data_IF_297857234390
#
_entry.id   IF_297857234390
#
_cell.length_a   1.000
_cell.length_b   1.000
_cell.length_c   1.000
_cell.angle_alpha   90.00
_cell.angle_beta   90.00
_cell.angle_gamma   90.00
#
_symmetry.space_group_name_H-M   'P 1'
#
loop_
_entity.id
_entity.type
_entity.pdbx_description
1 polymer ?
#
# COMPACT_ATOMS: atom_id res chain seq x y z
N UNK A 1 33.72 -25.89 -52.27
CA UNK A 1 32.64 -26.01 -51.65
C UNK A 1 32.44 -25.81 -50.36
N UNK A 2 32.43 -24.72 -49.91
CA UNK A 2 32.60 -24.02 -48.38
C UNK A 2 31.76 -24.15 -47.60
N UNK A 3 30.99 -24.61 -47.03
CA UNK A 3 29.43 -24.73 -46.33
C UNK A 3 29.88 -23.54 -45.14
N UNK A 4 28.76 -22.72 -45.21
CA UNK A 4 28.45 -21.47 -44.29
C UNK A 4 28.05 -21.80 -42.84
N UNK A 5 29.36 -21.38 -41.82
CA UNK A 5 28.87 -21.96 -40.35
C UNK A 5 28.11 -21.36 -39.87
N UNK A 6 27.28 -22.08 -39.45
CA UNK A 6 25.83 -22.58 -38.70
C UNK A 6 25.68 -21.61 -37.44
N UNK A 7 27.23 -21.25 -36.66
CA UNK A 7 27.12 -20.79 -35.75
C UNK A 7 26.93 -19.31 -35.43
N UNK A 8 27.02 -18.56 -36.49
CA UNK A 8 26.67 -16.71 -36.88
C UNK A 8 24.95 -16.88 -36.59
N UNK A 9 24.05 -17.94 -37.75
CA UNK A 9 22.69 -17.68 -37.85
C UNK A 9 22.38 -18.07 -36.72
N UNK A 10 22.46 -19.22 -35.87
CA UNK A 10 22.06 -19.06 -34.26
C UNK A 10 21.97 -18.31 -33.59
N UNK A 11 23.24 -17.48 -33.44
CA UNK A 11 23.84 -16.14 -32.10
C UNK A 11 22.98 -15.21 -32.78
N UNK A 12 22.42 -14.73 -33.85
CA UNK A 12 21.69 -13.71 -34.34
C UNK A 12 20.69 -13.81 -34.09
N UNK A 13 19.51 -15.22 -34.00
CA UNK A 13 18.47 -15.73 -34.27
C UNK A 13 18.28 -15.36 -32.46
N UNK A 14 19.25 -15.75 -31.81
CA UNK A 14 19.13 -15.86 -30.35
C UNK A 14 18.56 -14.32 -29.94
N UNK A 15 20.13 -13.46 -30.31
CA UNK A 15 19.89 -12.05 -29.97
C UNK A 15 19.07 -11.24 -30.63
N UNK A 16 18.46 -11.77 -31.62
CA UNK A 16 16.57 -11.05 -31.75
C UNK A 16 15.40 -11.48 -31.25
N UNK A 17 15.21 -12.68 -30.99
CA UNK A 17 14.20 -13.15 -29.92
C UNK A 17 14.52 -12.61 -28.37
N UNK A 18 15.92 -12.19 -27.71
CA UNK A 18 16.27 -11.71 -26.64
C UNK A 18 15.98 -10.10 -27.20
N UNK A 19 16.08 -9.95 -28.22
CA UNK A 19 16.10 -8.71 -28.07
C UNK A 19 14.68 -7.86 -28.48
N UNK A 20 13.40 -9.02 -28.98
CA UNK A 20 12.07 -8.76 -29.05
C UNK A 20 11.74 -8.89 -27.36
N UNK A 21 11.80 -9.91 -26.49
CA UNK A 21 11.54 -10.61 -25.50
C UNK A 21 11.91 -9.11 -24.52
N UNK A 22 13.23 -8.82 -24.49
CA UNK A 22 13.55 -7.11 -24.06
C UNK A 22 12.43 -6.22 -24.23
N UNK A 23 12.34 -5.90 -25.31
CA UNK A 23 11.23 -4.55 -25.66
C UNK A 23 9.45 -4.70 -25.58
N UNK A 24 8.96 -6.32 -25.78
CA UNK A 24 8.03 -6.60 -24.76
C UNK A 24 7.94 -6.22 -23.72
N UNK A 25 9.24 -7.08 -22.52
CA UNK A 25 8.72 -6.73 -21.04
C UNK A 25 8.74 -5.56 -20.66
N UNK A 26 10.05 -4.12 -21.16
CA UNK A 26 9.86 -3.11 -21.02
C UNK A 26 8.24 -2.55 -21.77
N UNK A 27 7.71 -3.01 -23.28
CA UNK A 27 6.58 -2.30 -23.19
C UNK A 27 5.32 -2.17 -22.53
N UNK A 28 5.49 -3.68 -21.82
CA UNK A 28 4.04 -4.09 -20.88
C UNK A 28 4.49 -3.64 -19.78
N UNK A 29 5.79 -3.16 -19.05
CA UNK A 29 6.15 -2.96 -17.50
C UNK A 29 6.48 -2.10 -17.43
N UNK A 30 6.62 -1.05 -18.53
CA UNK A 30 7.16 0.71 -18.39
C UNK A 30 5.85 1.56 -18.28
N UNK A 31 4.43 0.73 -19.06
CA UNK A 31 3.65 1.31 -18.67
C UNK A 31 2.94 1.24 -16.94
N UNK A 32 2.93 0.18 -16.29
CA UNK A 32 2.56 -0.07 -15.29
C UNK A 32 3.30 0.37 -14.30
N UNK A 33 4.77 0.88 -14.46
CA UNK A 33 5.88 0.99 -13.21
C UNK A 33 5.68 2.59 -13.56
N UNK A 34 5.63 3.29 -14.39
CA UNK A 34 5.52 4.82 -14.88
C UNK A 34 4.28 5.02 -13.28
N UNK A 35 3.11 4.56 -13.53
CA UNK A 35 2.25 4.65 -12.32
C UNK A 35 2.60 4.27 -10.86
N UNK A 36 3.52 3.38 -11.09
CA UNK A 36 3.80 3.17 -9.44
C UNK A 36 4.43 3.92 -9.02
N UNK A 37 5.52 4.22 -9.65
CA UNK A 37 6.53 6.18 -8.87
C UNK A 37 6.00 6.36 -8.61
N UNK A 38 4.84 6.94 -8.83
CA UNK A 38 3.76 8.43 -7.72
C UNK A 38 3.66 7.43 -6.50
N UNK A 39 2.97 6.73 -6.86
CA UNK A 39 2.33 6.11 -5.59
C UNK A 39 3.30 5.81 -4.34
N UNK A 40 4.75 4.94 -4.86
CA UNK A 40 5.42 4.96 -4.15
C UNK A 40 6.17 6.45 -3.59
N UNK A 41 6.63 7.35 -4.72
CA UNK A 41 6.75 8.52 -3.96
C UNK A 41 5.88 9.59 -2.45
N UNK A 42 4.43 8.99 -3.24
CA UNK A 42 3.56 9.55 -2.00
C UNK A 42 3.61 8.95 -0.97
N UNK A 43 3.96 7.44 -1.03
CA UNK A 43 3.98 7.01 -0.07
C UNK A 43 5.22 6.84 0.95
N UNK A 44 6.38 7.59 0.82
CA UNK A 44 7.35 7.27 0.90
C UNK A 44 7.32 9.07 1.72
N UNK A 45 6.81 9.92 1.04
CA UNK A 45 6.63 11.32 2.02
C UNK A 45 5.67 11.05 2.93
N UNK A 46 4.39 9.88 2.66
CA UNK A 46 3.97 9.88 3.67
C UNK A 46 4.65 9.09 5.44
N UNK A 47 5.66 8.19 4.41
CA UNK A 47 6.06 7.66 5.52
C UNK A 47 7.17 8.33 6.53
N UNK A 48 7.53 9.24 5.63
CA UNK A 48 8.20 10.06 6.03
C UNK A 48 7.68 11.38 7.87
N UNK A 49 6.39 12.00 7.06
CA UNK A 49 5.87 12.60 7.80
C UNK A 49 5.33 11.85 8.77
N UNK A 50 4.65 10.81 8.80
CA UNK A 50 4.22 9.41 10.08
C UNK A 50 5.25 9.57 10.85
N UNK A 51 6.32 8.85 10.78
CA UNK A 51 7.55 9.29 11.30
C UNK A 51 7.91 10.11 12.23
N UNK A 52 7.97 11.31 11.66
CA UNK A 52 8.54 12.28 12.29
C UNK A 52 7.01 12.98 13.34
N UNK A 53 6.25 12.43 12.84
CA UNK A 53 4.61 12.76 13.77
C UNK A 53 5.08 11.59 15.00
N UNK A 54 5.25 10.72 14.69
CA UNK A 54 4.86 9.83 15.99
C UNK A 54 6.21 10.03 16.78
N UNK A 55 7.76 10.48 16.20
CA UNK A 55 8.74 10.81 17.14
C UNK A 55 8.74 11.99 17.94
N UNK A 56 7.79 12.83 17.07
CA UNK A 56 7.52 14.69 18.00
C UNK A 56 6.52 14.10 18.90
N UNK A 57 5.79 13.72 18.64
CA UNK A 57 4.33 13.11 19.74
C UNK A 57 4.89 12.49 20.65
N UNK A 58 5.65 11.56 20.67
CA UNK A 58 6.17 10.78 21.73
C UNK A 58 7.18 12.01 22.64
N UNK A 59 8.24 12.74 21.82
CA UNK A 59 8.78 13.66 22.58
C UNK A 59 8.05 14.53 23.23
N UNK A 60 6.91 14.76 23.17
CA UNK A 60 6.21 16.25 23.69
C UNK A 60 5.36 15.25 24.26
N UNK A 61 4.72 14.33 24.28
CA UNK A 61 3.99 13.50 25.33
C UNK A 61 5.20 13.18 26.76
N UNK A 62 6.41 13.10 26.41
CA UNK A 62 7.38 12.93 27.48
C UNK A 62 7.87 14.14 28.33
N UNK A 63 7.72 15.66 26.94
CA UNK A 63 8.05 16.51 27.69
C UNK A 63 6.87 17.41 28.76
N UNK A 64 5.57 17.45 28.35
CA UNK A 64 5.01 17.58 29.18
C UNK A 64 4.98 17.48 30.59
N UNK A 65 4.65 15.75 30.27
CA UNK A 65 4.61 15.05 31.62
C UNK A 65 5.67 15.23 32.40
N UNK A 66 6.87 15.55 32.15
CA UNK A 66 8.45 15.73 33.10
C UNK A 66 8.22 17.27 33.20
N UNK A 67 8.20 18.17 32.56
CA UNK A 67 7.59 19.48 33.04
C UNK A 67 6.65 19.76 34.14
N UNK A 68 5.62 18.90 34.41
CA UNK A 68 4.68 18.70 35.39
C UNK A 68 5.56 17.46 36.50
N UNK A 69 6.01 16.97 36.07
CA UNK A 69 7.09 15.76 37.33
C UNK A 69 8.26 16.63 37.87
N UNK A 70 8.99 17.49 37.56
CA UNK A 70 9.34 17.93 37.75
C UNK A 70 9.31 19.15 39.33
N UNK A 71 8.12 19.19 39.14
CA UNK A 71 7.20 19.56 40.45
C UNK A 71 6.91 18.77 41.42
N UNK A 72 6.67 17.00 40.69
CA UNK A 72 6.37 16.27 41.92
C UNK A 72 7.30 15.36 41.94
N UNK A 73 8.42 15.44 42.57
CA UNK A 73 9.50 14.47 43.38
C UNK A 73 9.74 13.08 42.94
N UNK A 74 10.90 12.43 42.83
CA UNK A 74 11.78 11.61 42.10
C UNK A 74 10.90 9.93 42.41
N UNK A 75 10.04 9.89 42.51
CA UNK A 75 9.29 8.84 42.92
C UNK A 75 8.05 8.06 41.93
N UNK A 76 8.00 9.23 40.81
CA UNK A 76 7.04 9.23 39.83
C UNK A 76 7.75 9.24 38.15
N UNK A 77 9.50 9.02 38.45
CA UNK A 77 10.39 9.25 37.07
C UNK A 77 10.09 8.27 36.10
N UNK A 78 9.10 7.30 36.60
CA UNK A 78 8.52 6.12 35.40
C UNK A 78 7.46 6.33 34.35
N UNK A 79 6.35 7.37 34.93
CA UNK A 79 5.30 7.76 34.42
C UNK A 79 5.66 8.19 33.00
N UNK A 80 6.76 9.45 32.77
CA UNK A 80 6.69 9.89 31.48
C UNK A 80 7.39 8.39 29.97
N UNK A 81 7.84 7.77 31.06
CA UNK A 81 8.37 6.80 30.31
C UNK A 81 7.22 5.92 29.65
N UNK A 82 6.33 5.26 30.69
CA UNK A 82 4.96 4.69 30.48
C UNK A 82 4.12 5.26 29.51
N UNK A 83 3.71 6.59 29.72
CA UNK A 83 2.83 7.36 28.55
C UNK A 83 3.53 7.26 27.68
N UNK A 84 4.96 7.70 27.24
CA UNK A 84 5.23 7.52 26.02
C UNK A 84 5.11 6.08 25.14
N UNK A 85 5.29 4.96 25.86
CA UNK A 85 5.15 4.35 25.65
C UNK A 85 3.50 3.62 24.91
N UNK A 86 2.36 4.14 25.84
CA UNK A 86 0.77 3.86 25.87
C UNK A 86 0.77 4.57 24.41
N UNK A 87 1.20 6.15 24.00
CA UNK A 87 1.24 6.66 23.23
C UNK A 87 1.74 6.01 21.39
N UNK A 88 2.95 5.24 21.74
CA UNK A 88 3.72 4.35 20.58
C UNK A 88 2.99 3.46 20.62
N UNK A 89 2.07 3.34 21.39
CA UNK A 89 0.94 1.50 21.30
C UNK A 89 0.04 2.25 20.48
N UNK A 90 -0.83 3.34 20.72
CA UNK A 90 -1.96 3.82 20.18
C UNK A 90 -1.94 4.26 18.84
N UNK A 91 0.06 5.14 19.02
CA UNK A 91 0.24 4.99 17.09
C UNK A 91 0.24 3.87 16.11
N UNK A 92 0.62 2.53 16.47
CA UNK A 92 0.51 1.81 15.82
C UNK A 92 -0.57 0.79 15.72
N UNK A 93 -1.91 0.94 16.87
CA UNK A 93 -2.88 0.38 17.07
C UNK A 93 -3.50 1.28 15.86
N UNK A 94 -3.61 2.64 15.43
CA UNK A 94 -4.45 3.32 14.32
C UNK A 94 -4.02 3.09 13.24
N UNK A 95 -2.52 3.03 13.62
CA UNK A 95 -1.49 2.63 12.07
C UNK A 95 -2.36 1.51 11.32
N UNK A 96 -2.36 0.37 11.97
CA UNK A 96 -3.06 -1.35 11.91
C UNK A 96 -4.69 -1.49 11.44
N UNK A 97 -5.10 -0.24 12.16
CA UNK A 97 -6.53 0.11 11.95
C UNK A 97 -6.81 0.99 10.45
N UNK A 98 -6.07 2.08 10.09
CA UNK A 98 -6.02 3.08 9.07
C UNK A 98 -5.44 1.83 7.87
N UNK A 99 -4.67 0.70 8.32
CA UNK A 99 -4.69 -0.06 7.00
C UNK A 99 -5.52 -1.48 6.63
N UNK A 100 -6.44 -0.85 7.18
CA UNK A 100 -7.38 -2.01 7.04
C UNK A 100 -8.05 -1.59 6.21
N UNK A 101 -8.49 -2.72 4.48
CA UNK A 101 -9.48 -1.87 3.70
C UNK A 101 -10.61 -1.94 4.32
N UNK A 102 -11.17 -0.72 4.05
CA UNK A 102 -12.85 -0.64 4.16
C UNK A 102 -13.61 -1.25 3.29
N UNK A 103 -14.22 -2.67 3.31
CA UNK A 103 -14.75 -3.49 2.56
C UNK A 103 -15.83 -2.39 1.69
N UNK A 104 -15.63 -1.99 0.64
CA UNK A 104 -16.53 -1.53 -0.43
C UNK A 104 -17.78 -2.06 -0.19
N UNK A 105 -18.86 -1.46 0.09
CA UNK A 105 -19.96 -1.69 0.13
C UNK A 105 -20.59 -2.46 -1.15
N UNK A 106 -21.04 -3.90 -0.67
CA UNK A 106 -22.34 -4.59 -1.78
C UNK A 106 -22.09 -4.17 -3.05
N UNK A 107 -21.35 -5.11 -3.99
CA UNK A 107 -22.21 -4.99 -5.38
C UNK A 107 -24.04 -5.14 -5.13
N UNK A 108 -24.38 -3.95 -5.33
CA UNK A 108 -26.10 -3.92 -5.13
C UNK A 108 -25.96 -4.89 -6.39
N UNK A 109 -27.25 -5.97 -6.05
CA UNK A 109 -27.70 -6.90 -7.37
C UNK A 109 -27.94 -6.11 -8.17
N UNK A 110 -27.42 -6.83 -9.56
CA UNK A 110 -27.79 -5.50 -10.76
C UNK A 110 -29.08 -5.66 -11.17
N UNK A 111 -29.83 -4.71 -11.74
CA UNK A 111 -30.96 -4.29 -12.12
C UNK A 111 -31.57 -5.60 -13.63
N UNK A 112 -30.23 -6.55 -13.97
CA UNK A 112 -30.68 -7.90 -14.36
C UNK A 112 -31.62 -9.08 -13.57
N UNK A 113 -31.49 -9.04 -12.48
CA UNK A 113 -32.01 -9.56 -11.22
C UNK A 113 -33.52 -9.08 -10.88
N UNK A 114 -33.48 -7.97 -11.18
CA UNK A 114 -34.71 -7.07 -10.28
C UNK A 114 -35.52 -7.15 -11.95
N UNK A 115 -35.13 -7.44 -12.95
CA UNK A 115 -36.11 -7.18 -14.11
C UNK A 115 -36.90 -9.45 -14.41
N UNK A 116 -36.09 -10.37 -13.72
CA UNK A 116 -36.24 -12.01 -13.97
C UNK A 116 -37.26 -11.77 -12.65
N UNK A 117 -37.37 -11.64 -11.48
CA UNK A 117 -38.68 -11.38 -10.48
C UNK A 117 -40.02 -10.12 -11.12
N UNK A 118 -39.58 -9.17 -11.73
CA UNK A 118 -40.88 -8.67 -12.17
C UNK A 118 -41.72 -9.38 -13.46
N UNK A 119 -40.82 -9.61 -14.65
CA UNK A 119 -41.44 -10.73 -15.66
C UNK A 119 -42.25 -11.82 -14.94
N UNK A 120 -41.30 -12.28 -14.19
CA UNK A 120 -41.73 -13.86 -13.87
C UNK A 120 -42.86 -13.37 -13.10
N UNK A 121 -43.70 -12.34 -12.13
CA UNK A 121 -45.21 -12.03 -11.18
C UNK A 121 -45.79 -11.81 -12.88
N UNK A 122 -45.30 -10.97 -13.89
CA UNK A 122 -46.59 -10.76 -14.91
C UNK A 122 -47.24 -12.22 -15.25
N UNK A 123 -46.33 -13.14 -15.59
CA UNK A 123 -46.37 -14.74 -16.43
C UNK A 123 -47.46 -15.24 -15.03
N UNK A 124 -47.90 -14.89 -14.07
CA UNK A 124 -48.71 -15.66 -13.30
C UNK A 124 -50.14 -14.95 -12.73
N UNK A 125 -50.39 -13.81 -13.26
CA UNK A 125 -51.61 -12.97 -13.39
C UNK A 125 -52.22 -12.44 -14.91
N UNK A 126 -51.84 -13.76 -15.92
CA UNK A 126 -52.56 -13.71 -16.99
C UNK A 126 -53.30 -14.99 -17.16
#
# INVERSE_FOLDING_TARGET
>A
MTVPRRDSGLRAEISELVGMLRSYIVQETVGPLRGLGRYVAFGLIGAIGVSLGVVFGALGVVRVLQAETDLFNANWSFVPHVAGAVFLLLAIALLIRAIRPKHTEAVAPEPSARRADENAAEDDDG
#
